data_IF_640617862438
#
_entry.id   IF_640617862438
#
_cell.length_a   1.000
_cell.length_b   1.000
_cell.length_c   1.000
_cell.angle_alpha   90.00
_cell.angle_beta   90.00
_cell.angle_gamma   90.00
#
_symmetry.space_group_name_H-M   'P 1'
#
loop_
_entity.id
_entity.type
_entity.pdbx_description
1 polymer ?
#
# COMPACT_ATOMS: atom_id res chain seq x y z
N UNK A 1 -25.33 -49.72 9.84
CA UNK A 1 -24.47 -50.46 9.51
C UNK A 1 -24.37 -50.40 7.71
N UNK A 2 -23.83 -49.36 7.69
CA UNK A 2 -22.65 -49.78 6.02
C UNK A 2 -21.42 -48.84 6.13
N UNK A 3 -20.01 -49.29 6.28
CA UNK A 3 -18.73 -48.76 6.67
C UNK A 3 -18.46 -47.78 5.22
N UNK A 4 -17.59 -46.60 5.64
CA UNK A 4 -16.53 -45.93 4.80
C UNK A 4 -16.24 -46.85 3.67
N UNK A 5 -15.68 -45.76 2.49
CA UNK A 5 -14.80 -45.35 1.55
C UNK A 5 -14.98 -44.40 0.63
N UNK A 6 -13.92 -43.45 1.39
CA UNK A 6 -13.90 -42.06 0.12
C UNK A 6 -12.25 -42.12 0.24
N UNK A 7 -11.72 -43.31 -0.14
CA UNK A 7 -10.13 -42.95 -0.18
C UNK A 7 -9.57 -42.19 -0.97
N UNK A 8 -9.77 -40.66 -0.35
CA UNK A 8 -8.55 -39.76 -0.88
C UNK A 8 -7.24 -40.14 0.27
N UNK A 9 -6.19 -40.17 -0.60
CA UNK A 9 -4.60 -40.92 -0.32
C UNK A 9 -3.93 -39.31 -0.61
N UNK A 10 -4.42 -38.49 0.55
CA UNK A 10 -3.35 -37.27 0.52
C UNK A 10 -1.56 -38.20 1.60
N UNK A 11 -1.35 -39.14 1.08
CA UNK A 11 0.08 -39.86 1.54
C UNK A 11 1.38 -39.02 0.96
N UNK A 12 1.04 -38.06 1.76
CA UNK A 12 2.76 -37.18 2.18
C UNK A 12 2.02 -35.94 3.19
N UNK A 13 2.97 -36.37 4.08
CA UNK A 13 3.18 -35.48 5.39
C UNK A 13 2.74 -33.51 4.81
N UNK A 14 1.48 -33.32 5.53
CA UNK A 14 0.94 -32.42 6.05
C UNK A 14 1.75 -31.68 7.17
N UNK A 15 3.02 -31.54 6.97
CA UNK A 15 4.05 -31.02 7.83
C UNK A 15 4.30 -29.76 7.87
N UNK A 16 4.31 -29.08 6.37
CA UNK A 16 4.93 -28.08 5.77
C UNK A 16 4.08 -26.71 6.05
N UNK A 17 2.24 -27.31 6.04
CA UNK A 17 1.01 -25.79 5.88
C UNK A 17 0.72 -24.95 7.65
N UNK A 18 1.22 -24.27 7.49
CA UNK A 18 1.24 -23.30 8.79
C UNK A 18 -0.82 -23.53 9.52
N UNK A 19 -0.90 -23.61 10.80
CA UNK A 19 -2.54 -23.91 10.64
C UNK A 19 -2.99 -22.41 10.35
N UNK A 20 -4.60 -22.72 10.26
CA UNK A 20 -5.06 -21.68 9.89
C UNK A 20 -5.34 -20.46 10.86
N UNK A 21 -5.04 -20.62 11.84
CA UNK A 21 -5.34 -19.20 13.35
C UNK A 21 -3.80 -18.82 13.25
N UNK A 22 -2.73 -19.66 12.50
CA UNK A 22 -1.61 -19.10 12.63
C UNK A 22 -0.81 -19.29 11.30
N UNK A 23 -1.21 -18.40 10.32
CA UNK A 23 -1.54 -18.75 9.18
C UNK A 23 0.17 -18.52 8.41
N UNK A 24 0.83 -16.86 9.01
CA UNK A 24 2.35 -16.78 8.75
C UNK A 24 3.38 -17.52 9.06
N UNK A 25 3.87 -18.08 8.17
CA UNK A 25 5.46 -18.80 8.23
C UNK A 25 6.47 -17.72 8.23
N UNK A 26 6.95 -17.88 9.55
CA UNK A 26 8.62 -16.67 9.77
C UNK A 26 9.30 -17.28 8.55
N UNK A 27 10.53 -16.68 8.51
CA UNK A 27 11.38 -17.08 7.14
C UNK A 27 12.38 -18.13 8.49
N UNK A 28 13.40 -18.88 7.62
CA UNK A 28 14.40 -20.20 8.16
C UNK A 28 13.54 -21.85 7.65
N UNK A 29 15.02 -21.92 8.06
CA UNK A 29 15.02 -23.65 7.77
C UNK A 29 13.49 -24.57 8.93
N UNK A 30 13.44 -23.77 10.28
CA UNK A 30 12.29 -24.62 10.68
C UNK A 30 11.20 -24.40 10.72
N UNK A 31 9.90 -24.80 10.64
CA UNK A 31 8.70 -24.06 10.46
C UNK A 31 8.08 -23.36 11.51
N UNK A 32 8.15 -22.61 11.94
CA UNK A 32 7.57 -21.23 12.81
C UNK A 32 6.48 -20.85 12.42
N UNK A 33 5.00 -21.01 12.83
CA UNK A 33 4.04 -20.58 12.47
C UNK A 33 3.61 -18.83 13.50
N UNK A 34 3.11 -18.28 12.94
CA UNK A 34 2.06 -17.41 14.25
C UNK A 34 1.00 -16.61 13.19
N UNK A 35 0.29 -15.61 14.45
CA UNK A 35 -1.04 -15.38 14.03
C UNK A 35 -0.47 -14.04 13.39
N UNK A 36 -1.61 -13.88 12.70
CA UNK A 36 -1.40 -12.24 11.91
C UNK A 36 -1.44 -11.18 12.85
N UNK A 37 -2.06 -11.37 13.79
CA UNK A 37 -2.17 -10.46 15.05
C UNK A 37 -0.81 -9.88 15.42
N UNK A 38 -0.08 -10.82 15.59
CA UNK A 38 1.63 -10.60 15.79
C UNK A 38 2.65 -10.27 14.71
N UNK A 39 1.73 -10.01 13.97
CA UNK A 39 2.51 -9.44 12.98
C UNK A 39 2.72 -8.00 13.28
N UNK A 40 3.72 -7.08 13.17
CA UNK A 40 4.20 -5.57 13.06
C UNK A 40 3.52 -5.29 14.85
N UNK A 41 3.15 -5.97 15.64
CA UNK A 41 2.78 -5.69 16.86
C UNK A 41 3.58 -5.18 18.16
N UNK A 42 5.26 -4.83 17.33
CA UNK A 42 6.51 -3.99 18.15
C UNK A 42 6.54 -5.46 19.49
N UNK A 43 6.79 -6.83 19.15
CA UNK A 43 7.60 -7.86 19.76
C UNK A 43 7.78 -8.55 18.50
N UNK A 44 9.15 -9.18 18.36
CA UNK A 44 9.61 -10.23 17.83
C UNK A 44 8.68 -11.40 17.93
N UNK A 45 7.80 -11.90 17.35
CA UNK A 45 7.67 -13.36 17.61
C UNK A 45 8.39 -14.45 16.39
N UNK A 46 8.85 -13.98 15.49
CA UNK A 46 10.00 -14.82 14.82
C UNK A 46 11.39 -14.85 15.53
N UNK A 47 12.12 -15.89 15.00
CA UNK A 47 13.13 -16.09 15.73
C UNK A 47 14.16 -15.14 15.23
N UNK A 48 14.02 -14.43 14.31
CA UNK A 48 14.91 -13.63 13.73
C UNK A 48 14.10 -11.89 13.58
N UNK A 49 12.58 -12.22 14.23
CA UNK A 49 12.36 -10.73 14.28
C UNK A 49 12.08 -10.04 12.97
N UNK A 50 11.87 -11.44 12.13
CA UNK A 50 11.31 -10.80 10.59
C UNK A 50 9.86 -9.99 10.78
N UNK A 51 9.01 -10.71 11.64
CA UNK A 51 7.47 -10.10 11.47
C UNK A 51 7.57 -8.46 12.34
N UNK A 52 8.80 -7.98 12.37
CA UNK A 52 8.92 -6.68 12.35
C UNK A 52 9.33 -6.21 11.83
N UNK A 53 10.13 -6.51 10.49
CA UNK A 53 10.72 -5.49 9.54
C UNK A 53 9.93 -4.67 9.39
N UNK A 54 10.62 -3.36 8.52
CA UNK A 54 10.23 -2.30 8.19
C UNK A 54 9.34 -2.50 7.37
N UNK A 55 9.78 -3.29 6.50
CA UNK A 55 9.74 -3.66 4.61
C UNK A 55 8.37 -4.35 4.82
N UNK A 56 8.59 -5.58 5.53
CA UNK A 56 7.17 -6.47 5.71
C UNK A 56 5.84 -5.28 6.16
N UNK A 57 5.91 -4.38 7.23
CA UNK A 57 5.13 -3.83 7.97
C UNK A 57 4.77 -2.93 6.97
N UNK A 58 5.34 -2.50 6.67
CA UNK A 58 4.88 -1.64 5.12
C UNK A 58 4.10 -2.22 4.11
N UNK A 59 4.52 -3.13 3.92
CA UNK A 59 3.78 -4.45 2.81
C UNK A 59 2.25 -5.14 3.30
N UNK A 60 2.21 -5.03 4.79
CA UNK A 60 1.14 -5.64 5.30
C UNK A 60 0.14 -4.42 5.74
N UNK A 61 0.32 -3.38 5.72
CA UNK A 61 -0.46 -1.95 6.34
C UNK A 61 -0.57 -1.24 4.99
N UNK A 62 0.33 -1.25 3.67
CA UNK A 62 -0.04 -0.31 2.91
C UNK A 62 -1.21 -1.48 1.64
N UNK A 63 -1.84 -0.24 1.00
CA UNK A 63 -2.65 -1.04 -0.11
C UNK A 63 -1.91 -1.91 -1.31
N UNK A 64 -2.21 -2.82 -1.71
CA UNK A 64 -1.70 -3.35 -2.92
C UNK A 64 -1.41 -2.93 -3.73
N UNK A 65 -0.39 -3.37 -4.50
CA UNK A 65 0.23 -2.41 -5.93
C UNK A 65 -0.69 -2.64 -6.92
N UNK A 66 -1.40 -3.97 -7.11
CA UNK A 66 -2.54 -3.83 -8.34
C UNK A 66 -3.97 -2.91 -8.00
N UNK A 67 -4.33 -2.85 -6.38
CA UNK A 67 -5.12 -2.01 -6.38
C UNK A 67 -4.58 -0.20 -6.29
N UNK A 68 -3.33 0.00 -6.00
CA UNK A 68 -2.73 1.18 -6.10
C UNK A 68 -2.96 1.60 -7.37
N UNK A 69 -2.41 0.75 -8.33
CA UNK A 69 -2.25 1.18 -9.94
C UNK A 69 -3.92 1.25 -10.61
N UNK A 70 -4.94 0.11 -10.39
CA UNK A 70 -6.02 0.86 -10.73
C UNK A 70 -6.92 1.79 -9.99
N UNK A 71 -6.57 2.05 -8.83
CA UNK A 71 -7.06 3.62 -8.39
C UNK A 71 -6.11 4.77 -9.56
N UNK A 72 -5.50 4.90 -9.50
CA UNK A 72 -4.47 5.81 -10.76
C UNK A 72 -5.00 5.78 -11.77
N UNK A 73 -5.20 4.61 -12.63
CA UNK A 73 -5.74 4.12 -13.63
C UNK A 73 -7.05 5.16 -13.95
N UNK A 74 -7.89 4.28 -12.78
CA UNK A 74 -9.22 4.77 -13.13
C UNK A 74 -9.86 6.56 -12.92
N UNK A 75 -9.04 6.94 -11.78
CA UNK A 75 -8.61 8.48 -12.24
C UNK A 75 -8.13 9.50 -12.99
N UNK A 76 -7.56 8.73 -13.76
CA UNK A 76 -6.81 9.43 -15.51
C UNK A 76 -7.91 9.31 -16.25
N UNK A 77 -8.80 7.61 -16.28
CA UNK A 77 -9.93 7.44 -17.22
C UNK A 77 -10.54 8.33 -17.20
N UNK A 78 -10.63 8.71 -15.83
CA UNK A 78 -12.14 9.72 -15.57
C UNK A 78 -12.01 11.51 -15.52
N UNK A 79 -10.53 11.28 -15.55
CA UNK A 79 -10.28 13.45 -15.07
C UNK A 79 -9.45 13.50 -16.43
N UNK A 80 -8.79 12.34 -17.20
CA UNK A 80 -7.82 12.57 -18.31
C UNK A 80 -6.52 12.40 -17.70
N UNK A 81 -5.02 12.55 -18.71
CA UNK A 81 -3.65 12.15 -18.68
C UNK A 81 -3.46 13.30 -17.45
N UNK A 82 -3.76 14.41 -17.43
CA UNK A 82 -3.37 15.21 -16.81
C UNK A 82 -4.11 15.54 -15.38
N UNK A 83 -4.68 15.09 -14.78
CA UNK A 83 -5.46 15.18 -13.59
C UNK A 83 -4.66 15.12 -12.83
N UNK A 84 -3.45 13.97 -12.38
CA UNK A 84 -2.75 13.89 -11.40
C UNK A 84 -1.81 14.77 -11.11
N UNK A 85 -1.74 15.85 -12.27
CA UNK A 85 -1.11 17.06 -12.12
C UNK A 85 -1.50 17.68 -10.61
N UNK A 86 -2.77 17.80 -10.19
CA UNK A 86 -3.20 18.32 -8.95
C UNK A 86 -2.95 18.07 -7.91
N UNK A 87 -2.40 16.74 -7.69
CA UNK A 87 -2.37 15.87 -6.72
C UNK A 87 -0.60 16.02 -5.92
N UNK A 88 -0.20 15.26 -7.47
CA UNK A 88 1.44 14.90 -7.67
C UNK A 88 2.41 16.28 -8.30
N UNK A 89 1.81 17.18 -8.46
CA UNK A 89 2.35 18.38 -9.48
C UNK A 89 2.37 18.06 -10.63
N UNK A 90 3.64 18.76 -11.26
CA UNK A 90 3.69 18.98 -12.96
C UNK A 90 4.32 17.62 -13.45
N UNK A 91 5.11 17.30 -12.37
CA UNK A 91 6.05 16.00 -12.96
C UNK A 91 4.43 14.57 -13.15
N UNK A 92 3.47 14.83 -12.56
CA UNK A 92 2.67 13.49 -12.75
C UNK A 92 1.28 13.63 -13.85
N UNK A 93 1.61 14.60 -14.99
CA UNK A 93 1.37 14.97 -16.45
C UNK A 93 1.53 13.74 -16.79
N UNK A 94 0.58 13.59 -18.31
CA UNK A 94 0.91 12.36 -19.10
C UNK A 94 0.73 11.62 -18.70
N UNK A 95 -0.32 10.73 -17.83
CA UNK A 95 -0.40 9.39 -16.84
C UNK A 95 0.52 9.10 -16.58
N UNK A 96 1.43 10.16 -15.58
CA UNK A 96 2.72 10.09 -15.13
C UNK A 96 3.76 9.43 -15.34
N UNK A 97 3.68 9.50 -16.65
CA UNK A 97 4.95 9.32 -17.74
C UNK A 97 6.57 9.89 -17.27
N UNK A 98 6.29 10.96 -16.68
CA UNK A 98 8.01 11.97 -16.03
C UNK A 98 8.24 10.81 -14.82
N UNK A 99 7.62 10.36 -14.44
CA UNK A 99 8.14 9.41 -13.00
C UNK A 99 8.32 8.04 -13.34
N UNK A 100 7.81 7.73 -14.73
CA UNK A 100 8.15 6.31 -14.84
C UNK A 100 6.83 5.36 -14.88
N UNK A 101 5.91 6.46 -15.10
CA UNK A 101 4.33 5.36 -16.00
C UNK A 101 3.52 4.92 -14.41
N UNK A 102 2.71 5.37 -14.23
CA UNK A 102 1.59 4.66 -13.54
C UNK A 102 1.95 3.41 -12.95
N UNK A 103 2.80 2.44 -12.95
CA UNK A 103 2.84 1.08 -12.49
C UNK A 103 4.12 1.57 -11.59
N UNK A 104 5.05 2.21 -12.28
CA UNK A 104 6.31 2.56 -11.69
C UNK A 104 5.72 3.39 -9.82
N UNK A 105 4.84 4.29 -10.00
CA UNK A 105 4.74 5.31 -9.22
C UNK A 105 3.46 4.44 -8.15
N UNK A 106 2.90 3.35 -8.53
CA UNK A 106 1.84 2.45 -7.76
C UNK A 106 3.05 1.30 -6.82
N UNK A 107 3.88 0.60 -7.50
CA UNK A 107 5.48 0.23 -6.71
C UNK A 107 5.57 1.06 -5.47
N UNK A 108 6.07 2.36 -5.82
CA UNK A 108 6.43 3.47 -5.26
C UNK A 108 6.10 3.76 -3.71
N UNK A 109 4.40 4.03 -3.92
CA UNK A 109 3.20 4.20 -3.29
C UNK A 109 3.24 3.19 -1.81
N UNK A 110 3.28 2.05 -2.63
CA UNK A 110 2.85 0.58 -1.67
C UNK A 110 4.09 0.02 -1.18
N UNK A 111 5.60 0.15 -1.61
CA UNK A 111 6.72 0.12 -1.16
C UNK A 111 7.26 0.77 -0.02
N UNK A 112 7.31 2.23 -0.21
CA UNK A 112 7.64 3.28 0.73
C UNK A 112 7.22 3.42 1.92
N UNK A 113 8.47 3.38 2.86
CA UNK A 113 8.12 3.76 4.34
C UNK A 113 7.14 4.66 4.32
N UNK A 114 8.30 5.44 4.17
CA UNK A 114 7.78 7.79 4.26
C UNK A 114 7.82 7.85 2.88
N UNK A 115 7.12 9.12 3.28
CA UNK A 115 6.31 10.31 2.44
C UNK A 115 7.71 10.74 1.78
N UNK A 116 8.88 10.66 2.35
CA UNK A 116 10.39 11.10 1.58
C UNK A 116 11.10 9.65 1.10
N UNK A 117 10.94 8.89 1.59
CA UNK A 117 11.43 7.45 0.82
C UNK A 117 10.29 7.30 -0.34
N UNK A 118 9.39 7.77 -0.90
CA UNK A 118 8.26 8.07 -2.17
C UNK A 118 9.15 8.60 -3.24
N UNK A 119 9.64 10.34 -1.98
CA UNK A 119 10.48 10.83 -2.59
C UNK A 119 11.53 10.41 -3.14
N UNK A 120 11.89 10.34 -2.59
CA UNK A 120 13.81 9.43 -3.49
C UNK A 120 13.16 8.75 -4.69
N UNK A 121 12.99 7.73 -4.40
CA UNK A 121 12.02 6.72 -5.10
C UNK A 121 12.21 6.84 -6.32
N UNK A 122 11.14 7.85 -6.58
CA UNK A 122 10.71 8.64 -7.69
C UNK A 122 11.42 10.14 -8.07
N UNK A 123 12.70 10.29 -7.83
CA UNK A 123 13.40 11.09 -7.69
C UNK A 123 12.50 12.62 -7.95
N UNK A 124 11.87 12.93 -6.64
CA UNK A 124 11.12 14.18 -6.87
C UNK A 124 11.78 15.44 -6.41
N UNK A 125 11.91 16.51 -6.99
CA UNK A 125 12.05 17.85 -6.41
C UNK A 125 11.92 18.27 -4.93
N UNK A 126 12.30 19.02 -4.27
CA UNK A 126 11.93 19.51 -2.71
C UNK A 126 10.22 20.36 -2.78
N UNK A 127 10.29 21.29 -3.99
CA UNK A 127 9.09 21.52 -4.16
C UNK A 127 7.86 20.46 -4.79
N UNK A 128 7.88 19.44 -5.05
CA UNK A 128 6.89 18.68 -5.69
C UNK A 128 6.85 17.85 -4.37
N UNK A 129 7.74 17.57 -3.79
CA UNK A 129 7.22 16.68 -2.51
C UNK A 129 6.66 17.86 -1.32
N UNK A 130 7.09 18.81 -1.20
CA UNK A 130 6.78 19.70 0.15
C UNK A 130 4.82 19.79 -0.61
N UNK A 131 4.91 20.07 -1.66
CA UNK A 131 3.30 20.08 -2.52
C UNK A 131 2.65 18.96 -2.11
N UNK A 132 3.08 17.40 -2.18
CA UNK A 132 2.71 16.67 -2.12
C UNK A 132 2.10 16.55 -0.45
N UNK A 133 3.45 16.90 0.65
CA UNK A 133 3.23 17.00 1.45
C UNK A 133 1.90 17.69 2.25
N UNK A 134 1.62 19.17 1.74
CA UNK A 134 0.77 19.68 1.63
C UNK A 134 -0.75 18.95 1.49
N UNK A 135 -1.09 18.16 0.42
CA UNK A 135 -2.30 17.72 -0.14
C UNK A 135 -2.36 16.43 0.76
N UNK A 136 -1.49 15.54 1.77
CA UNK A 136 -1.98 14.74 2.13
C UNK A 136 -2.00 14.90 3.42
N UNK A 137 -1.53 16.25 4.10
CA UNK A 137 -2.02 16.81 4.99
C UNK A 137 -3.25 17.81 5.24
N UNK A 138 -4.11 18.17 4.07
CA UNK A 138 -5.41 18.67 3.90
C UNK A 138 -5.55 17.35 4.06
N UNK A 139 -5.57 16.15 3.83
CA UNK A 139 -6.55 14.94 3.93
C UNK A 139 -7.08 14.37 5.00
N UNK A 140 -5.65 14.17 5.92
CA UNK A 140 -5.60 14.39 7.63
C UNK A 140 -6.40 15.50 8.02
N UNK A 141 -6.30 16.43 8.16
CA UNK A 141 -6.59 17.22 8.85
C UNK A 141 -8.15 17.84 8.11
N UNK A 142 -8.62 16.74 7.18
CA UNK A 142 -9.87 17.26 6.55
C UNK A 142 -10.00 18.59 6.03
N UNK A 143 -9.35 19.44 5.53
CA UNK A 143 -9.05 20.87 5.22
C UNK A 143 -9.38 20.95 3.81
N UNK A 144 -10.45 20.00 3.10
CA UNK A 144 -10.29 20.68 1.58
C UNK A 144 -10.02 21.62 1.03
N UNK A 145 -10.04 23.00 1.38
CA UNK A 145 -9.99 24.19 0.82
C UNK A 145 -8.86 24.16 0.08
N UNK A 146 -7.90 23.80 0.03
CA UNK A 146 -6.88 23.19 -0.01
C UNK A 146 -7.11 21.85 -1.57
N UNK A 147 -7.35 21.01 -1.82
CA UNK A 147 -8.20 20.08 -2.94
C UNK A 147 -9.45 20.98 -3.73
N UNK A 148 -9.77 21.91 -3.27
CA UNK A 148 -10.84 22.70 -4.04
C UNK A 148 -9.91 23.59 -5.02
N UNK A 149 -9.20 24.02 -4.09
CA UNK A 149 -8.13 25.12 -4.51
C UNK A 149 -7.23 24.90 -6.11
N UNK A 150 -6.92 23.54 -5.77
CA UNK A 150 -6.35 22.84 -6.83
C UNK A 150 -7.31 22.99 -7.77
N UNK A 151 -8.38 22.63 -8.43
CA UNK A 151 -9.88 22.54 -8.82
C UNK A 151 -9.94 21.15 -8.61
N UNK A 152 -9.96 20.31 -7.66
CA UNK A 152 -10.78 18.90 -7.50
C UNK A 152 -12.00 19.21 -7.09
N UNK A 153 -12.95 19.14 -8.33
CA UNK A 153 -14.88 18.86 -7.85
C UNK A 153 -15.07 18.73 -6.51
N UNK A 154 -16.50 18.62 -6.07
CA UNK A 154 -16.91 17.94 -5.07
C UNK A 154 -17.46 16.62 -5.47
N UNK A 155 -17.47 16.69 -6.42
CA UNK A 155 -17.92 14.80 -6.84
C UNK A 155 -16.79 14.08 -7.05
N UNK A 156 -15.57 14.81 -7.08
CA UNK A 156 -14.19 13.85 -7.39
C UNK A 156 -13.81 14.07 -6.03
N UNK A 157 -13.94 14.54 -4.92
CA UNK A 157 -13.36 14.91 -3.44
C UNK A 157 -13.50 13.31 -3.13
N UNK A 158 -14.57 12.76 -2.95
CA UNK A 158 -14.92 11.29 -2.10
C UNK A 158 -13.89 10.42 -2.83
N UNK A 159 -13.39 10.01 -3.93
CA UNK A 159 -12.83 8.99 -4.28
C UNK A 159 -11.55 9.40 -3.81
N UNK A 160 -10.95 10.62 -4.22
CA UNK A 160 -9.57 11.10 -3.70
C UNK A 160 -9.21 10.97 -2.47
N UNK A 161 -10.13 11.70 -1.71
CA UNK A 161 -9.98 11.51 -0.04
C UNK A 161 -9.90 10.06 0.35
N UNK A 162 -10.22 9.28 -0.22
CA UNK A 162 -10.59 7.67 -0.06
C UNK A 162 -9.14 7.11 -0.11
N UNK A 163 -8.79 7.50 -1.05
CA UNK A 163 -7.51 6.44 -1.11
C UNK A 163 -6.55 7.46 -0.69
N UNK A 164 -6.23 8.48 -0.61
CA UNK A 164 -4.95 9.20 0.02
C UNK A 164 -5.26 9.00 1.94
N UNK A 165 -6.72 8.72 1.95
CA UNK A 165 -6.50 8.17 3.67
C UNK A 165 -6.23 7.08 3.73
N UNK A 166 -6.57 6.32 2.89
CA UNK A 166 -5.71 4.62 3.52
C UNK A 166 -4.27 5.39 3.46
N UNK A 167 -3.35 5.70 2.87
CA UNK A 167 -1.86 5.91 2.58
C UNK A 167 -1.37 6.68 3.99
N UNK A 168 -2.44 7.86 4.09
CA UNK A 168 -2.12 8.52 5.83
C UNK A 168 -2.75 7.74 6.37
N UNK A 169 -3.21 6.35 6.64
CA UNK A 169 -3.58 5.43 7.97
C UNK A 169 -2.74 4.53 7.89
N UNK A 170 -1.86 4.65 7.12
CA UNK A 170 -0.63 3.20 7.36
C UNK A 170 0.78 3.80 7.29
N UNK A 171 0.74 5.42 7.98
CA UNK A 171 2.10 5.77 8.02
C UNK A 171 2.96 6.55 7.30
N UNK A 172 2.47 6.67 5.91
CA UNK A 172 2.87 7.42 5.10
C UNK A 172 3.57 8.92 5.67
N UNK A 173 2.44 9.63 6.94
CA UNK A 173 3.53 11.12 6.80
C UNK A 173 4.20 10.64 7.93
N UNK A 174 4.60 10.12 8.91
CA UNK A 174 5.46 9.98 10.07
C UNK A 174 6.84 9.82 9.40
#
# INVERSE_FOLDING_TARGET
MFYDNLEDTCTHADTDRCHPTQPFRCPGERTVCISIQYLCDGAPDCQDGYDEDPRLCTAAKRPPVEETANFLHTLIMNHGPNYLEKLFGSKARDALEPLGGMQKVAIALSESETLEDFGKALHLMRSDLEHLRNVFMAVETGDFSLLKSLGIRDSELGDVKFFLDKLVSTGFMD
#
